data_IF_172146394133
#
_entry.id   IF_172146394133
#
_cell.length_a   1.000
_cell.length_b   1.000
_cell.length_c   1.000
_cell.angle_alpha   90.00
_cell.angle_beta   90.00
_cell.angle_gamma   90.00
#
_symmetry.space_group_name_H-M   'P 1'
#
loop_
_entity.id
_entity.type
_entity.pdbx_description
1 polymer ?
#
# COMPACT_ATOMS: atom_id res chain seq x y z
N UNK A 1 -16.60 -5.88 15.88
CA UNK A 1 -17.01 -5.44 14.14
C UNK A 1 -16.44 -3.77 14.35
N UNK A 2 -17.24 -3.06 15.16
CA UNK A 2 -16.65 -1.48 15.08
C UNK A 2 -15.48 -1.04 14.95
N UNK A 3 -14.11 -1.56 15.45
CA UNK A 3 -12.81 -1.51 16.04
C UNK A 3 -12.17 -1.91 14.52
N UNK A 4 -12.71 -3.00 13.89
CA UNK A 4 -12.76 -3.45 12.33
C UNK A 4 -12.37 -2.55 11.39
N UNK A 5 -14.24 -2.08 11.11
CA UNK A 5 -14.84 -0.88 10.58
C UNK A 5 -13.47 0.71 10.80
N UNK A 6 -13.19 0.89 12.17
CA UNK A 6 -12.29 1.77 12.12
C UNK A 6 -10.53 1.85 11.66
N UNK A 7 -10.37 0.41 11.41
CA UNK A 7 -9.19 -0.14 10.76
C UNK A 7 -9.58 0.02 9.43
N UNK A 8 -10.16 -0.65 8.67
CA UNK A 8 -11.12 -0.77 7.53
C UNK A 8 -10.35 1.28 6.54
N UNK A 9 -11.11 1.46 7.47
CA UNK A 9 -11.54 3.31 7.05
C UNK A 9 -10.26 3.87 6.97
N UNK A 10 -9.05 4.05 7.97
CA UNK A 10 -7.97 4.26 7.87
C UNK A 10 -7.33 3.80 7.13
N UNK A 11 -7.05 2.25 7.01
CA UNK A 11 -6.48 1.58 5.78
C UNK A 11 -6.87 1.91 3.93
N UNK A 12 -8.42 2.29 4.18
CA UNK A 12 -8.70 2.10 2.26
C UNK A 12 -8.19 3.99 2.63
N UNK A 13 -8.25 4.40 3.28
CA UNK A 13 -7.67 6.30 3.29
C UNK A 13 -6.34 6.10 3.03
N UNK A 14 -5.47 5.64 3.84
CA UNK A 14 -4.08 5.61 3.53
C UNK A 14 -3.46 5.00 2.15
N UNK A 15 -4.46 3.60 2.04
CA UNK A 15 -4.13 3.10 0.28
C UNK A 15 -4.67 3.83 -0.95
N UNK A 16 -5.87 5.11 -0.52
CA UNK A 16 -6.50 6.03 -1.76
C UNK A 16 -5.15 7.04 -1.47
N UNK A 17 -4.55 7.42 -0.32
CA UNK A 17 -3.47 8.50 -0.35
C UNK A 17 -2.13 7.85 -1.29
N UNK A 18 -1.85 6.80 -1.25
CA UNK A 18 -0.31 6.50 -1.38
C UNK A 18 -0.69 5.99 -3.06
N UNK A 19 -1.68 5.63 -3.43
CA UNK A 19 -2.20 5.29 -5.01
C UNK A 19 -2.83 6.89 -5.68
N UNK A 20 -2.56 8.18 -5.00
CA UNK A 20 -2.99 9.22 -5.64
C UNK A 20 -4.28 9.29 -6.03
N UNK A 21 -5.24 8.10 -5.40
CA UNK A 21 -7.25 8.30 -5.77
C UNK A 21 -7.67 8.74 -5.36
N UNK A 22 -7.11 9.55 -3.86
CA UNK A 22 -8.10 10.20 -2.61
C UNK A 22 -9.02 11.08 -3.05
N UNK A 23 -8.45 12.26 -3.84
CA UNK A 23 -9.05 13.62 -4.07
C UNK A 23 -9.74 14.17 -3.08
N UNK A 24 -10.88 14.61 -3.21
CA UNK A 24 -11.96 14.93 -2.35
C UNK A 24 -13.09 14.05 -1.74
N UNK A 25 -11.98 12.45 -1.93
CA UNK A 25 -13.14 11.48 -1.21
C UNK A 25 -13.06 11.99 0.31
N UNK A 26 -14.42 10.99 0.90
CA UNK A 26 -14.77 11.19 2.48
C UNK A 26 -15.91 10.44 2.88
N UNK A 27 -15.63 9.79 3.83
CA UNK A 27 -16.41 8.85 5.12
C UNK A 27 -17.25 9.53 5.80
N UNK A 28 -18.34 9.23 5.59
CA UNK A 28 -19.59 9.91 6.35
C UNK A 28 -20.51 9.21 7.16
N UNK A 29 -20.60 9.29 8.39
CA UNK A 29 -21.62 8.19 9.75
C UNK A 29 -22.71 8.50 9.13
N UNK A 30 -23.75 7.12 9.22
CA UNK A 30 -25.28 6.78 9.28
C UNK A 30 -26.09 8.15 9.50
N UNK A 31 -25.56 8.66 10.82
CA UNK A 31 -26.96 9.54 11.39
C UNK A 31 -25.97 10.55 10.37
N UNK A 32 -25.20 11.18 9.73
CA UNK A 32 -25.16 12.15 8.88
C UNK A 32 -25.76 12.36 7.79
N UNK A 33 -25.48 10.70 6.84
CA UNK A 33 -25.98 10.23 5.66
C UNK A 33 -27.67 10.31 5.81
N UNK A 34 -28.17 10.04 7.17
CA UNK A 34 -29.72 9.93 6.86
C UNK A 34 -29.92 11.57 7.28
N UNK A 35 -29.24 12.74 7.54
CA UNK A 35 -29.84 14.19 7.68
C UNK A 35 -29.59 14.61 5.68
N UNK A 36 -28.95 13.99 4.79
CA UNK A 36 -29.13 14.09 3.70
C UNK A 36 -30.09 14.36 3.01
N UNK A 37 -30.82 13.16 3.32
CA UNK A 37 -32.04 12.69 2.63
C UNK A 37 -31.82 11.42 1.57
N UNK A 38 -31.07 11.39 1.37
CA UNK A 38 -30.62 10.33 0.22
C UNK A 38 -31.51 8.87 -0.11
N UNK A 39 -31.58 8.43 -1.56
CA UNK A 39 -32.39 7.33 -1.35
C UNK A 39 -31.95 6.10 -1.43
N UNK A 40 -30.71 6.01 -0.97
CA UNK A 40 -29.71 4.73 -1.05
C UNK A 40 -28.92 4.64 0.25
N UNK A 41 -28.51 3.56 0.18
CA UNK A 41 -27.57 3.08 1.61
C UNK A 41 -27.45 3.41 2.98
N UNK A 42 -29.31 4.18 3.27
CA UNK A 42 -29.60 4.15 4.74
C UNK A 42 -29.35 3.12 5.69
N UNK A 43 -29.10 2.14 5.73
CA UNK A 43 -28.69 0.91 6.64
C UNK A 43 -27.16 0.57 6.07
N UNK A 44 -26.34 1.38 5.82
CA UNK A 44 -25.38 1.23 5.83
C UNK A 44 -24.32 1.37 7.03
N UNK A 45 -23.06 0.61 7.20
CA UNK A 45 -22.62 1.00 8.80
C UNK A 45 -21.58 2.31 8.20
N UNK A 46 -21.29 2.75 7.66
CA UNK A 46 -20.85 3.66 6.88
C UNK A 46 -20.82 4.24 5.48
N UNK A 47 -20.54 4.99 4.78
CA UNK A 47 -21.04 6.08 3.66
C UNK A 47 -19.77 6.50 3.24
N UNK A 48 -19.28 5.74 1.96
CA UNK A 48 -17.93 6.43 1.16
C UNK A 48 -18.13 7.67 0.05
N UNK A 49 -17.87 8.27 0.06
CA UNK A 49 -18.64 9.63 -1.19
C UNK A 49 -16.79 9.73 -1.70
N UNK A 50 -17.61 9.98 -3.04
CA UNK A 50 -15.74 9.75 -4.27
C UNK A 50 -16.80 10.70 -5.42
N UNK A 51 -17.40 11.66 -5.34
CA UNK A 51 -17.96 12.21 -6.71
C UNK A 51 -16.66 13.02 -7.23
N UNK A 52 -15.49 13.70 -6.94
CA UNK A 52 -14.77 14.02 -7.57
C UNK A 52 -13.39 13.23 -7.26
N UNK A 53 -13.34 12.08 -7.08
CA UNK A 53 -12.16 11.35 -6.72
C UNK A 53 -11.89 10.43 -8.06
N UNK A 54 -10.48 9.79 -8.28
CA UNK A 54 -10.23 9.08 -9.38
C UNK A 54 -10.99 7.57 -9.07
N UNK A 55 -11.05 7.37 -7.67
CA UNK A 55 -12.10 6.51 -7.36
C UNK A 55 -13.39 6.06 -7.87
N UNK A 56 -14.22 7.56 -8.30
CA UNK A 56 -15.12 7.54 -9.72
C UNK A 56 -14.73 6.48 -10.95
N UNK A 57 -14.12 6.79 -11.15
CA UNK A 57 -13.25 6.47 -12.63
C UNK A 57 -12.83 4.73 -12.36
N UNK A 58 -11.84 4.50 -11.47
CA UNK A 58 -11.93 2.79 -10.99
C UNK A 58 -13.12 2.35 -10.62
N UNK A 59 -14.22 2.73 -9.92
CA UNK A 59 -15.55 1.92 -9.66
C UNK A 59 -16.48 1.67 -11.01
N UNK A 60 -16.63 2.47 -11.78
CA UNK A 60 -17.40 2.80 -13.03
C UNK A 60 -17.14 2.67 -14.31
N UNK A 61 -15.60 2.72 -14.57
CA UNK A 61 -15.31 2.05 -15.80
C UNK A 61 -14.43 0.88 -15.81
N UNK A 62 -14.50 -0.16 -15.19
CA UNK A 62 -14.17 -1.57 -15.34
C UNK A 62 -12.84 -2.05 -14.99
N UNK A 63 -11.83 -0.70 -14.34
CA UNK A 63 -11.03 -1.10 -14.11
C UNK A 63 -10.62 -2.15 -13.02
N UNK A 64 -9.40 -2.74 -12.92
CA UNK A 64 -8.94 -3.52 -11.78
C UNK A 64 -9.12 -2.97 -10.57
N UNK A 65 -10.39 -3.65 -9.71
CA UNK A 65 -10.71 -3.66 -8.51
C UNK A 65 -9.94 -4.68 -7.17
N UNK A 66 -9.34 -5.05 -7.86
CA UNK A 66 -8.75 -6.31 -7.29
C UNK A 66 -8.04 -6.16 -5.59
N UNK A 67 -7.42 -4.50 -5.70
CA UNK A 67 -7.11 -4.24 -4.60
C UNK A 67 -7.92 -3.96 -3.68
N UNK A 68 -8.63 -3.06 -4.12
CA UNK A 68 -9.78 -2.52 -3.23
C UNK A 68 -10.76 -3.42 -2.94
N UNK A 69 -11.51 -4.36 -3.35
CA UNK A 69 -12.10 -5.47 -2.87
C UNK A 69 -11.44 -6.27 -1.49
N UNK A 70 -10.27 -6.64 -1.82
CA UNK A 70 -9.89 -7.28 -0.98
C UNK A 70 -9.11 -6.31 0.42
N UNK A 71 -9.08 -4.86 0.00
CA UNK A 71 -9.38 -3.95 1.42
C UNK A 71 -10.23 -4.28 2.33
N UNK A 72 -11.62 -4.26 1.61
CA UNK A 72 -12.82 -4.17 2.67
C UNK A 72 -13.13 -5.39 3.11
N UNK A 73 -13.37 -6.76 2.40
CA UNK A 73 -13.04 -8.31 3.11
C UNK A 73 -11.92 -8.59 3.60
N UNK A 74 -10.69 -8.20 3.82
CA UNK A 74 -9.44 -8.25 4.83
C UNK A 74 -9.99 -7.59 6.15
N UNK A 75 -10.97 -6.22 6.46
CA UNK A 75 -11.36 -6.24 7.75
C UNK A 75 -12.91 -6.94 8.01
N UNK A 76 -13.45 -8.11 7.41
CA UNK A 76 -14.44 -8.26 7.24
C UNK A 76 -16.20 -7.53 6.48
N UNK A 77 -15.82 -6.43 5.81
CA UNK A 77 -16.74 -5.78 4.99
C UNK A 77 -16.77 -6.39 3.46
N UNK A 78 -17.86 -5.91 2.98
CA UNK A 78 -18.30 -5.81 1.90
C UNK A 78 -18.60 -4.29 1.27
N UNK A 79 -18.78 -4.04 0.15
CA UNK A 79 -19.17 -2.70 -0.06
C UNK A 79 -20.60 -2.87 -1.36
N UNK A 80 -21.66 -2.16 -1.12
CA UNK A 80 -22.26 -1.45 -2.65
C UNK A 80 -22.75 -0.54 -2.66
N UNK A 81 -22.18 -0.45 -4.26
CA UNK A 81 -22.97 0.98 -4.98
C UNK A 81 -24.29 1.47 -4.45
N UNK A 82 -24.38 2.80 -4.09
CA UNK A 82 -25.54 3.40 -3.80
C UNK A 82 -25.93 4.41 -5.31
N UNK A 83 -25.00 5.19 -5.53
CA UNK A 83 -24.79 6.06 -7.11
C UNK A 83 -23.60 6.05 -7.67
N UNK A 84 -23.35 6.20 -8.49
CA UNK A 84 -21.84 6.04 -9.54
C UNK A 84 -20.67 7.01 -8.71
N UNK A 85 -21.09 7.64 -7.44
CA UNK A 85 -20.67 8.60 -6.41
C UNK A 85 -20.16 8.54 -5.23
N UNK A 86 -21.04 7.18 -5.23
CA UNK A 86 -20.94 6.72 -3.64
C UNK A 86 -21.00 5.12 -3.43
N UNK A 87 -20.74 4.72 -2.17
CA UNK A 87 -21.02 3.34 -2.27
C UNK A 87 -20.80 3.68 -0.19
N UNK A 88 -21.98 1.93 0.06
CA UNK A 88 -22.13 1.70 0.96
C UNK A 88 -21.07 0.58 1.87
N UNK A 89 -20.98 0.31 3.37
CA UNK A 89 -20.10 -0.21 3.88
C UNK A 89 -20.61 -1.48 4.55
N UNK A 90 -20.48 -2.41 4.28
CA UNK A 90 -21.64 -3.49 5.11
C UNK A 90 -20.82 -5.01 5.93
N UNK A 91 -21.13 -4.89 7.04
CA UNK A 91 -20.46 -6.25 7.23
C UNK A 91 -20.64 -7.82 6.55
N UNK A 92 -19.69 -8.32 6.59
CA UNK A 92 -19.79 -10.07 6.00
C UNK A 92 -20.51 -10.62 6.81
N UNK A 93 -21.59 -10.93 6.80
CA UNK A 93 -22.62 -12.01 7.90
C UNK A 93 -22.11 -13.10 8.82
N UNK A 94 -20.88 -13.85 8.20
CA UNK A 94 -20.26 -14.91 8.90
C UNK A 94 -18.63 -14.69 9.07
N UNK A 95 -18.45 -13.08 9.09
CA UNK A 95 -17.12 -13.10 9.57
C UNK A 95 -16.88 -13.18 11.04
N UNK A 96 -15.91 -13.41 11.55
CA UNK A 96 -15.68 -13.42 13.08
C UNK A 96 -15.40 -12.34 13.69
N UNK A 97 -15.00 -11.31 13.88
CA UNK A 97 -15.21 -10.11 14.49
C UNK A 97 -14.29 -10.11 15.75
N UNK A 98 -14.23 -11.19 16.14
CA UNK A 98 -14.03 -11.33 17.49
C UNK A 98 -12.72 -10.58 17.56
N UNK A 99 -11.47 -10.33 18.78
CA UNK A 99 -10.54 -9.33 18.52
C UNK A 99 -9.60 -10.66 18.94
N UNK A 100 -8.38 -10.80 18.14
CA UNK A 100 -7.57 -11.19 18.26
C UNK A 100 -7.32 -11.31 19.77
N UNK A 101 -6.04 -12.49 20.12
CA UNK A 101 -5.86 -12.49 21.73
C UNK A 101 -4.90 -11.51 21.85
N UNK A 102 -4.32 -10.75 22.84
CA UNK A 102 -3.47 -9.94 23.13
C UNK A 102 -2.18 -10.67 23.23
N UNK A 103 -2.28 -11.65 23.46
CA UNK A 103 -0.78 -12.60 23.31
C UNK A 103 -0.80 -13.74 21.93
N UNK A 104 -1.72 -13.39 20.84
CA UNK A 104 -1.22 -13.91 20.08
C UNK A 104 0.21 -13.21 19.03
N UNK A 105 1.20 -14.57 18.90
CA UNK A 105 2.32 -14.10 18.38
C UNK A 105 2.17 -14.40 16.83
N UNK A 106 2.92 -13.27 16.19
CA UNK A 106 3.01 -13.64 15.08
C UNK A 106 2.57 -14.37 14.14
N UNK A 107 3.50 -15.41 14.21
CA UNK A 107 3.50 -17.00 14.01
C UNK A 107 2.24 -17.83 13.85
N UNK A 108 1.49 -17.71 15.16
CA UNK A 108 -0.08 -17.88 15.01
C UNK A 108 -1.38 -16.69 14.39
N UNK A 109 -0.68 -15.89 14.04
CA UNK A 109 -1.23 -15.03 13.30
C UNK A 109 -1.33 -15.87 11.75
N UNK A 110 -0.29 -15.91 11.60
CA UNK A 110 -0.26 -16.71 9.90
C UNK A 110 -0.53 -18.08 9.87
N UNK A 111 -1.24 -18.62 11.03
CA UNK A 111 -2.07 -20.04 10.58
C UNK A 111 -3.46 -19.78 10.65
N UNK A 112 -4.20 -18.38 10.72
CA UNK A 112 -5.21 -17.47 10.53
C UNK A 112 -5.78 -17.92 9.17
N UNK A 113 -6.87 -18.28 8.36
CA UNK A 113 -7.94 -18.54 7.24
C UNK A 113 -7.70 -17.30 6.75
N UNK A 114 -7.42 -15.93 6.97
CA UNK A 114 -7.71 -15.23 6.39
C UNK A 114 -6.22 -14.18 5.96
N UNK A 115 -5.31 -15.00 6.32
CA UNK A 115 -3.73 -14.45 6.38
C UNK A 115 -3.50 -15.67 5.10
N UNK A 116 -4.10 -17.03 5.01
CA UNK A 116 -3.74 -17.52 4.20
C UNK A 116 -4.62 -17.14 2.92
N UNK A 117 -5.59 -16.75 2.80
CA UNK A 117 -6.57 -16.22 1.55
C UNK A 117 -5.47 -15.27 0.98
N UNK A 118 -5.03 -14.37 1.88
CA UNK A 118 -4.38 -13.14 1.61
C UNK A 118 -2.91 -13.47 0.51
N UNK A 119 -2.24 -14.43 1.77
CA UNK A 119 -1.06 -14.99 0.68
C UNK A 119 -1.31 -15.44 -0.26
N UNK A 120 -2.21 -15.63 -0.69
CA UNK A 120 -2.70 -17.02 -1.85
C UNK A 120 -2.99 -15.89 -2.73
N UNK A 121 -3.91 -14.96 -2.57
CA UNK A 121 -4.31 -13.48 -3.80
C UNK A 121 -2.92 -12.91 -3.92
N UNK A 122 -2.27 -12.51 -2.90
CA UNK A 122 -0.90 -12.07 -3.58
C UNK A 122 0.28 -13.14 -4.31
N UNK A 123 0.28 -14.53 -4.53
CA UNK A 123 0.98 -14.88 -5.56
C UNK A 123 -0.26 -15.09 -6.80
N UNK A 124 -1.37 -15.20 -6.49
CA UNK A 124 -1.88 -14.86 -8.36
C UNK A 124 -1.79 -13.56 -8.45
N UNK A 125 -1.94 -12.46 -8.00
CA UNK A 125 -1.56 -11.24 -8.51
C UNK A 125 0.15 -11.37 -9.24
N UNK A 126 0.80 -11.99 -8.89
CA UNK A 126 2.38 -12.15 -8.97
C UNK A 126 1.86 -13.08 -9.93
N UNK A 127 0.82 -13.84 -10.55
CA UNK A 127 1.11 -15.07 -11.80
C UNK A 127 2.32 -16.04 -11.16
N UNK A 128 1.88 -16.18 -9.94
CA UNK A 128 2.89 -17.21 -9.48
C UNK A 128 3.85 -17.31 -9.58
N UNK A 129 4.85 -16.09 -9.72
CA UNK A 129 6.41 -15.76 -10.00
C UNK A 129 6.38 -15.08 -8.89
N UNK A 130 7.83 -15.55 -8.34
CA UNK A 130 8.77 -14.22 -7.81
C UNK A 130 8.69 -12.92 -8.01
N UNK A 131 8.29 -11.88 -7.58
CA UNK A 131 8.41 -10.92 -8.62
C UNK A 131 9.99 -9.81 -8.54
N UNK A 132 10.96 -10.70 -7.41
CA UNK A 132 12.27 -9.94 -7.93
C UNK A 132 13.08 -10.73 -8.37
N UNK A 133 13.11 -12.08 -8.74
CA UNK A 133 13.83 -12.58 -9.48
C UNK A 133 13.10 -13.77 -10.68
N UNK A 134 11.54 -13.40 -10.35
CA UNK A 134 10.46 -14.65 -11.77
C UNK A 134 11.02 -16.07 -11.48
N UNK A 135 11.58 -16.44 -10.50
CA UNK A 135 11.43 -17.61 -10.13
C UNK A 135 10.04 -18.67 -9.36
N UNK A 136 9.55 -19.65 -10.08
CA UNK A 136 8.47 -20.63 -9.91
C UNK A 136 8.68 -21.39 -8.89
N UNK A 137 7.10 -21.81 -8.18
CA UNK A 137 7.78 -22.84 -7.15
C UNK A 137 6.91 -22.05 -5.67
N UNK A 138 7.34 -22.81 -4.72
CA UNK A 138 7.18 -22.24 -3.47
C UNK A 138 7.38 -20.94 -3.23
N UNK A 139 6.30 -19.89 -3.15
CA UNK A 139 6.77 -18.76 -2.91
C UNK A 139 5.77 -18.31 -1.45
N UNK A 140 5.98 -17.30 -1.14
CA UNK A 140 5.86 -16.95 0.28
C UNK A 140 5.51 -15.27 0.13
N UNK A 141 4.41 -14.72 0.24
CA UNK A 141 3.88 -13.38 0.62
C UNK A 141 4.89 -12.67 1.47
N UNK A 142 5.51 -11.45 1.57
CA UNK A 142 6.59 -11.12 2.12
C UNK A 142 5.57 -9.34 2.72
N UNK A 143 6.01 -8.64 3.64
CA UNK A 143 5.46 -7.71 3.99
C UNK A 143 6.58 -6.43 3.96
N UNK A 144 6.49 -6.02 2.74
CA UNK A 144 7.45 -4.48 2.18
C UNK A 144 7.55 -3.50 3.14
N UNK A 145 6.19 -3.15 3.66
CA UNK A 145 6.62 -2.31 5.01
C UNK A 145 5.04 -2.57 5.73
N UNK A 146 5.03 -1.88 6.91
CA UNK A 146 3.95 -2.11 7.89
C UNK A 146 3.35 -0.50 8.11
N UNK A 147 2.05 -0.12 7.75
CA UNK A 147 1.41 1.31 7.49
C UNK A 147 1.34 0.97 9.11
N UNK A 148 1.43 2.24 9.55
CA UNK A 148 1.04 1.99 11.31
C UNK A 148 1.34 0.85 12.20
N UNK A 149 2.54 0.41 12.58
CA UNK A 149 2.41 -0.41 13.57
C UNK A 149 1.42 -0.13 15.52
N UNK A 150 1.67 1.17 14.83
CA UNK A 150 0.30 1.48 16.33
C UNK A 150 -0.83 1.25 16.22
N UNK A 151 -1.64 0.84 14.76
CA UNK A 151 -3.01 0.85 14.82
C UNK A 151 -3.30 -0.47 15.00
N UNK A 152 -2.43 -1.62 15.29
CA UNK A 152 -2.77 -2.78 15.63
C UNK A 152 -3.03 -3.36 14.53
N UNK A 153 -2.95 -3.61 13.09
CA UNK A 153 -3.20 -3.93 12.15
C UNK A 153 -2.88 -5.64 12.20
N UNK A 154 -3.37 -6.77 11.90
CA UNK A 154 -2.94 -8.29 11.17
C UNK A 154 -2.52 -8.24 10.03
N UNK A 155 -1.98 -9.25 9.63
CA UNK A 155 -0.82 -9.69 8.93
C UNK A 155 -2.20 -9.12 7.58
N UNK A 156 -3.30 -9.77 7.21
CA UNK A 156 -3.99 -9.60 6.19
C UNK A 156 -4.95 -8.43 6.23
N UNK A 157 -4.48 -7.43 7.12
CA UNK A 157 -5.38 -5.75 7.23
C UNK A 157 -4.50 -5.05 6.33
N UNK A 158 -3.54 -5.85 5.68
CA UNK A 158 -2.60 -4.70 4.39
C UNK A 158 -2.98 -5.10 3.27
N UNK A 159 -2.83 -3.94 2.41
CA UNK A 159 -3.11 -3.77 0.82
C UNK A 159 -2.08 -4.69 0.30
N UNK A 160 -2.59 -5.44 -1.16
CA UNK A 160 -1.86 -5.84 -1.62
C UNK A 160 -0.19 -5.24 -2.48
N UNK A 161 -0.41 -4.65 -2.38
CA UNK A 161 0.63 -3.25 -3.01
C UNK A 161 1.31 -3.28 -2.16
N UNK A 162 1.51 -3.61 -0.32
CA UNK A 162 2.41 -3.60 0.27
C UNK A 162 3.01 -4.54 0.30
N UNK A 163 2.25 -6.01 -0.41
CA UNK A 163 3.09 -7.14 -0.65
C UNK A 163 3.89 -7.84 -1.48
N UNK A 164 5.09 -8.52 -1.65
CA UNK A 164 5.47 -9.46 -2.47
C UNK A 164 5.47 -10.83 -2.53
N UNK A 165 5.11 -11.16 -3.24
CA UNK A 165 5.02 -12.65 -3.71
C UNK A 165 6.59 -12.90 -4.20
N UNK A 166 7.47 -13.82 -2.94
CA UNK A 166 8.48 -14.08 -2.91
C UNK A 166 9.29 -15.58 -3.24
N UNK A 167 10.33 -16.17 -3.84
CA UNK A 167 11.10 -17.22 -3.78
C UNK A 167 11.71 -17.24 -1.98
N UNK A 168 11.39 -18.04 -1.25
CA UNK A 168 12.63 -18.17 -0.48
C UNK A 168 14.05 -17.53 0.02
N UNK A 169 14.42 -17.93 -1.60
CA UNK A 169 16.33 -16.77 -1.23
C UNK A 169 15.73 -15.08 -1.47
N UNK A 170 14.93 -15.21 -2.27
CA UNK A 170 14.61 -13.33 -2.49
C UNK A 170 13.66 -13.19 -1.04
N UNK A 171 13.31 -13.57 -0.60
CA UNK A 171 12.49 -14.01 1.03
C UNK A 171 13.45 -12.95 1.74
N UNK A 172 14.47 -13.72 2.01
CA UNK A 172 15.75 -14.04 2.88
C UNK A 172 16.36 -12.89 2.97
N UNK A 173 16.68 -12.37 1.35
CA UNK A 173 17.57 -11.43 0.81
C UNK A 173 16.90 -9.94 0.97
N UNK A 174 16.02 -10.07 0.86
CA UNK A 174 15.25 -8.69 0.79
C UNK A 174 14.77 -8.24 2.35
N UNK A 175 14.66 -9.00 3.52
CA UNK A 175 14.85 -8.45 4.53
C UNK A 175 16.24 -7.66 4.67
N UNK A 176 16.84 -8.62 4.65
CA UNK A 176 18.06 -7.73 4.48
C UNK A 176 18.68 -6.29 4.56
N UNK A 177 18.59 -6.56 2.58
CA UNK A 177 18.00 -5.43 1.85
C UNK A 177 17.63 -4.19 2.90
N UNK A 178 16.37 -4.51 3.27
CA UNK A 178 15.47 -3.24 3.62
C UNK A 178 15.75 -2.83 5.07
N UNK A 179 16.36 -3.68 5.58
CA UNK A 179 16.56 -3.69 7.12
C UNK A 179 18.12 -2.73 6.97
N UNK A 180 18.29 -2.74 5.86
CA UNK A 180 19.96 -2.16 5.61
C UNK A 180 19.11 -0.53 5.46
N UNK A 181 18.59 -0.38 4.34
CA UNK A 181 18.09 0.61 3.53
C UNK A 181 17.37 1.98 4.69
N UNK A 182 16.33 1.15 5.83
CA UNK A 182 16.25 1.68 6.65
C UNK A 182 17.03 1.84 7.72
N UNK A 183 18.31 1.58 8.33
CA UNK A 183 18.78 2.21 9.03
C UNK A 183 20.14 3.24 8.44
N UNK A 184 19.88 3.13 6.93
CA UNK A 184 20.63 3.99 6.17
C UNK A 184 20.06 5.33 6.04
N UNK A 185 18.83 4.67 6.11
CA UNK A 185 17.42 6.12 5.79
C UNK A 185 17.33 7.42 7.20
N UNK A 186 17.49 6.42 8.24
CA UNK A 186 17.57 7.14 9.29
C UNK A 186 18.64 8.53 9.71
N UNK A 187 19.96 8.28 8.44
CA UNK A 187 20.62 9.16 8.72
C UNK A 187 20.42 10.43 8.06
N UNK A 188 19.37 10.88 7.47
CA UNK A 188 18.54 11.70 6.70
C UNK A 188 17.06 12.09 7.37
N UNK A 189 17.12 13.71 6.74
CA UNK A 189 16.28 14.26 7.09
C UNK A 189 14.73 14.07 6.36
N UNK A 190 13.61 14.16 6.75
CA UNK A 190 12.41 14.27 6.25
C UNK A 190 12.45 15.24 5.00
N UNK A 191 13.14 16.18 4.74
CA UNK A 191 13.18 16.57 3.63
C UNK A 191 14.08 16.01 2.80
N UNK A 192 15.29 15.72 3.20
CA UNK A 192 16.31 14.91 2.24
C UNK A 192 15.78 13.40 1.85
N UNK A 193 14.90 13.04 2.71
CA UNK A 193 14.46 11.60 1.93
C UNK A 193 13.15 12.01 0.78
N UNK A 194 12.86 13.10 1.03
CA UNK A 194 11.59 13.47 0.02
C UNK A 194 12.21 14.00 -1.31
N UNK A 195 13.60 14.68 -0.75
CA UNK A 195 14.20 14.87 -2.47
C UNK A 195 14.98 14.10 -2.74
N UNK A 196 15.59 12.98 -2.41
CA UNK A 196 15.98 11.35 -2.54
C UNK A 196 15.08 11.03 -3.31
N UNK A 197 13.60 10.45 -3.02
CA UNK A 197 12.88 9.70 -3.84
C UNK A 197 12.05 10.97 -5.05
N UNK A 198 12.10 12.04 -4.99
CA UNK A 198 11.42 13.11 -6.18
C UNK A 198 12.78 12.92 -6.57
N UNK A 199 14.13 13.18 -6.51
CA UNK A 199 15.50 13.00 -7.19
C UNK A 199 15.16 11.44 -8.54
N UNK A 200 15.35 10.86 -7.62
CA UNK A 200 15.15 9.51 -8.08
C UNK A 200 14.24 9.09 -8.91
N UNK A 201 12.93 9.66 -8.95
CA UNK A 201 12.01 9.44 -9.38
C UNK A 201 11.87 10.43 -10.87
N UNK A 202 12.56 11.52 -11.07
CA UNK A 202 13.16 12.68 -11.43
C UNK A 202 13.66 11.90 -13.39
N UNK A 203 14.93 11.37 -12.49
CA UNK A 203 16.23 11.21 -13.76
C UNK A 203 15.28 9.64 -14.55
N UNK A 204 14.73 8.45 -13.19
CA UNK A 204 14.23 7.40 -13.97
C UNK A 204 13.08 7.56 -14.97
N UNK A 205 11.95 8.52 -15.28
CA UNK A 205 11.36 9.40 -15.62
C UNK A 205 11.92 10.06 -17.57
N UNK A 206 13.38 10.53 -16.90
CA UNK A 206 13.97 11.37 -18.21
C UNK A 206 14.90 9.84 -19.01
N UNK A 207 15.51 9.23 -18.29
CA UNK A 207 16.86 8.40 -18.74
C UNK A 207 16.10 6.90 -18.58
N UNK A 208 14.70 6.11 -18.44
CA UNK A 208 14.15 5.00 -18.02
C UNK A 208 15.11 4.36 -16.63
N UNK A 209 14.60 3.79 -16.13
CA UNK A 209 14.39 3.04 -14.72
C UNK A 209 15.99 1.84 -15.17
N UNK A 210 15.80 1.51 -15.87
CA UNK A 210 16.98 0.49 -16.25
C UNK A 210 18.53 1.43 -16.61
N UNK A 211 18.14 1.66 -17.04
CA UNK A 211 19.56 3.02 -17.56
C UNK A 211 19.92 3.65 -16.29
N UNK A 212 19.12 4.47 -15.45
CA UNK A 212 19.12 5.02 -14.45
C UNK A 212 20.18 3.84 -13.01
N UNK A 213 19.80 2.45 -12.99
CA UNK A 213 19.90 1.87 -12.23
C UNK A 213 21.78 1.02 -13.00
N UNK A 214 21.89 1.55 -14.13
CA UNK A 214 23.28 0.75 -14.69
C UNK A 214 23.97 2.07 -14.47
N UNK A 215 23.73 3.31 -14.57
CA UNK A 215 24.87 4.60 -14.76
C UNK A 215 24.85 4.30 -12.89
N UNK A 216 23.92 4.22 -11.94
CA UNK A 216 24.16 4.37 -10.69
C UNK A 216 25.04 3.01 -10.20
N UNK A 217 25.53 1.81 -10.97
CA UNK A 217 25.90 0.81 -10.53
C UNK A 217 27.57 0.77 -11.24
N UNK A 218 27.76 1.81 -12.38
CA UNK A 218 29.09 2.16 -12.95
C UNK A 218 29.70 3.23 -12.04
N UNK A 219 29.00 4.01 -11.95
CA UNK A 219 29.65 5.24 -11.14
C UNK A 219 30.06 5.11 -9.52
N UNK A 220 29.91 3.61 -9.31
CA UNK A 220 30.43 2.66 -8.23
C UNK A 220 32.05 2.66 -8.23
N UNK A 221 31.84 2.23 -9.57
CA UNK A 221 33.05 1.34 -10.21
C UNK A 221 34.05 2.43 -10.87
N UNK A 222 33.70 3.38 -10.69
CA UNK A 222 34.91 4.38 -12.21
C UNK A 222 34.97 5.87 -11.63
N UNK A 223 34.32 6.87 -11.09
CA UNK A 223 34.02 8.20 -11.12
C UNK A 223 34.00 9.11 -10.17
N UNK A 224 34.57 8.84 -8.74
CA UNK A 224 34.84 10.19 -8.16
C UNK A 224 34.89 11.45 -8.75
N UNK A 225 35.84 11.23 -9.75
CA UNK A 225 36.55 12.91 -10.32
C UNK A 225 35.12 13.40 -11.17
N UNK A 226 34.04 13.25 -11.79
CA UNK A 226 33.35 13.83 -12.69
C UNK A 226 32.03 14.56 -11.74
N UNK A 227 31.68 13.36 -10.34
CA UNK A 227 31.12 13.67 -9.69
C UNK A 227 31.58 15.04 -8.57
N UNK A 228 32.48 14.84 -8.37
CA UNK A 228 33.77 16.15 -8.07
C UNK A 228 33.76 17.76 -8.06
N UNK A 229 33.38 17.44 -10.02
CA UNK A 229 33.24 18.61 -10.90
C UNK A 229 31.79 19.15 -10.98
N UNK A 230 30.95 18.22 -10.82
CA UNK A 230 29.57 18.40 -10.73
C UNK A 230 29.45 19.36 -9.05
N UNK A 231 29.66 18.60 -8.28
CA UNK A 231 29.65 19.07 -6.78
C UNK A 231 30.30 20.11 -7.13
N UNK A 232 31.59 20.73 -7.02
CA UNK A 232 31.76 22.27 -7.34
C UNK A 232 31.09 23.25 -7.71
N UNK A 233 30.36 22.83 -9.16
CA UNK A 233 29.62 23.36 -9.73
C UNK A 233 27.86 23.45 -9.30
N UNK A 234 27.25 22.72 -8.51
CA UNK A 234 26.33 22.79 -7.66
C UNK A 234 26.31 23.75 -6.64
N UNK A 235 27.50 23.41 -5.64
CA UNK A 235 28.16 24.29 -4.86
C UNK A 235 28.37 26.22 -5.42
N UNK A 236 28.92 26.36 -6.04
CA UNK A 236 29.13 27.82 -6.91
C UNK A 236 27.90 27.87 -7.28
N UNK A 237 27.02 28.11 -7.20
CA UNK A 237 25.37 28.85 -7.67
C UNK A 237 25.74 29.60 -6.24
N UNK A 238 25.39 30.98 -6.77
CA UNK A 238 24.75 31.78 -5.64
C UNK A 238 23.50 31.91 -4.96
N UNK A 239 22.96 31.64 -3.96
CA UNK A 239 21.77 31.77 -3.57
C UNK A 239 21.34 32.68 -3.70
N UNK A 240 20.12 32.98 -4.68
CA UNK A 240 19.04 33.57 -4.89
C UNK A 240 18.05 33.64 -3.97
#
# INVERSE_FOLDING_TARGET
MEENLRRLLLALEDWLVREELLGDAFFISPAEWEKRGESWLNDAAYVFVFDSSSVHHMLNFGCDTTEFDDIFESFGFWYEMGHSWNLGIYPIEDYDFTQTPARATYTQLLKDPRWKRKADLVKQVAKNKCQDCGAEGRLEAHHCYYARMSSGFRPWEYPISSLRALCRQCHETREKVEMSFRAWSAKLTHQQLVQLQKGVDHAGYWMGNNELLELLNESSRSECEELKELHKRVMSKPTS
#
